data_IF_831042103549
#
_entry.id   IF_831042103549
#
_cell.length_a   1.000
_cell.length_b   1.000
_cell.length_c   1.000
_cell.angle_alpha   90.00
_cell.angle_beta   90.00
_cell.angle_gamma   90.00
#
_symmetry.space_group_name_H-M   'P 1'
#
loop_
_entity.id
_entity.type
_entity.pdbx_description
1 polymer ?
#
# COMPACT_ATOMS: atom_id res chain seq x y z
N UNK A 1 14.99 -0.46 21.48
CA UNK A 1 13.10 -0.18 21.96
C UNK A 1 12.85 -1.32 21.32
N UNK A 2 11.79 -2.68 22.18
CA UNK A 2 11.51 -3.62 21.19
C UNK A 2 9.65 -3.27 21.26
N UNK A 3 9.19 -2.65 20.21
CA UNK A 3 7.85 -2.41 19.92
C UNK A 3 7.10 -3.62 19.21
N UNK A 4 7.96 -4.94 19.08
CA UNK A 4 7.52 -6.24 18.52
C UNK A 4 8.01 -5.73 17.26
N UNK A 5 7.68 -7.09 16.29
CA UNK A 5 8.09 -6.70 14.82
C UNK A 5 6.97 -5.71 13.77
N UNK A 6 7.99 -5.08 13.99
CA UNK A 6 7.11 -3.48 13.41
C UNK A 6 6.09 -3.71 11.66
N UNK A 7 7.14 -4.81 11.23
CA UNK A 7 6.31 -5.21 9.42
C UNK A 7 5.41 -6.30 9.57
N UNK A 8 5.34 -7.06 10.51
CA UNK A 8 4.30 -7.97 10.96
C UNK A 8 2.85 -7.41 11.23
N UNK A 9 2.98 -6.37 12.28
CA UNK A 9 1.99 -4.90 12.95
C UNK A 9 1.47 -4.64 11.68
N UNK A 10 2.59 -3.86 10.86
CA UNK A 10 1.99 -3.22 9.42
C UNK A 10 1.09 -4.25 8.78
N UNK A 11 1.74 -5.17 8.36
CA UNK A 11 0.89 -6.06 7.51
C UNK A 11 -0.17 -6.71 7.80
N UNK A 12 -0.59 -6.86 9.25
CA UNK A 12 -2.36 -6.93 9.93
C UNK A 12 -2.74 -5.32 9.78
N UNK A 13 -2.72 -4.54 9.81
CA UNK A 13 -3.16 -3.22 9.62
C UNK A 13 -3.55 -2.85 7.94
N UNK A 14 -2.50 -3.29 7.27
CA UNK A 14 -2.81 -3.14 5.77
C UNK A 14 -4.06 -4.00 5.21
N UNK A 15 -3.97 -5.25 5.75
CA UNK A 15 -4.76 -6.28 5.34
C UNK A 15 -6.24 -5.95 5.95
N UNK A 16 -6.31 -5.08 7.36
CA UNK A 16 -7.51 -4.82 7.67
C UNK A 16 -7.81 -3.56 7.03
N UNK A 17 -7.26 -2.50 6.46
CA UNK A 17 -7.72 -1.42 5.80
C UNK A 17 -8.12 -1.72 4.59
N UNK A 18 -7.69 -2.23 4.03
CA UNK A 18 -8.28 -2.99 2.66
C UNK A 18 -9.49 -3.54 2.33
N UNK A 19 -9.59 -4.64 3.68
CA UNK A 19 -11.46 -4.89 3.65
C UNK A 19 -11.71 -3.91 4.36
N UNK A 20 -11.59 -2.80 4.94
CA UNK A 20 -12.35 -1.45 5.43
C UNK A 20 -12.36 -0.34 4.76
N UNK A 21 -11.87 -0.55 3.59
CA UNK A 21 -11.91 0.58 2.25
C UNK A 21 -13.06 1.29 2.26
N UNK A 22 -14.32 0.76 2.15
CA UNK A 22 -15.26 1.66 1.98
C UNK A 22 -15.95 2.08 3.07
N UNK A 23 -15.55 1.80 4.57
CA UNK A 23 -15.78 2.42 5.25
C UNK A 23 -15.15 3.66 5.54
N UNK A 24 -13.80 3.63 4.69
CA UNK A 24 -12.99 5.29 4.50
C UNK A 24 -13.25 6.29 3.73
N UNK A 25 -13.52 5.27 2.10
CA UNK A 25 -14.03 5.98 1.25
C UNK A 25 -15.16 6.14 1.29
N UNK A 26 -15.78 7.49 0.81
CA UNK A 26 -17.39 7.29 0.96
C UNK A 26 -17.93 7.33 -0.08
N UNK A 27 -17.30 7.14 -1.44
CA UNK A 27 -17.55 6.51 -2.65
C UNK A 27 -17.47 5.48 -2.98
N UNK A 28 -16.73 4.28 -2.44
CA UNK A 28 -16.20 3.15 -2.65
C UNK A 28 -17.25 2.09 -2.27
N UNK A 29 -17.68 1.38 -2.94
CA UNK A 29 -18.67 -0.33 -2.77
C UNK A 29 -17.97 -1.24 -1.60
N UNK A 30 -18.92 -1.52 -0.88
CA UNK A 30 -18.43 -2.86 -0.12
C UNK A 30 -18.01 -4.01 -1.57
N UNK A 31 -16.78 -4.85 -1.07
CA UNK A 31 -16.18 -5.84 -2.00
C UNK A 31 -15.46 -6.90 -1.45
N UNK A 32 -16.35 -8.21 -2.00
CA UNK A 32 -15.65 -9.16 -1.28
C UNK A 32 -14.20 -9.80 -1.71
N UNK A 33 -13.53 -9.32 -0.94
CA UNK A 33 -11.72 -9.12 -1.86
C UNK A 33 -11.76 -11.50 -1.38
N UNK A 34 -11.07 -11.39 -2.27
CA UNK A 34 -10.60 -12.64 -2.69
C UNK A 34 -8.83 -12.98 -2.27
N UNK A 35 -8.08 -12.18 -1.93
CA UNK A 35 -7.00 -11.96 -1.41
C UNK A 35 -6.11 -10.51 -1.19
N UNK A 36 -4.94 -10.55 -0.44
CA UNK A 36 -4.73 -9.25 -0.15
C UNK A 36 -3.49 -9.96 0.46
N UNK A 37 -2.33 -9.26 -0.62
CA UNK A 37 -1.02 -9.40 -0.32
C UNK A 37 0.07 -8.44 -0.17
N UNK A 38 0.74 -8.37 1.00
CA UNK A 38 1.40 -6.90 1.48
C UNK A 38 3.15 -7.52 1.47
N UNK A 39 4.10 -6.79 1.03
CA UNK A 39 5.44 -7.29 0.36
C UNK A 39 5.81 -5.89 0.85
N UNK A 40 7.56 -6.19 1.44
CA UNK A 40 8.43 -5.15 2.38
C UNK A 40 9.85 -5.84 1.55
N UNK A 41 10.17 -4.56 0.86
CA UNK A 41 12.04 -4.28 0.72
C UNK A 41 12.76 -3.14 0.97
N UNK A 42 13.82 -3.53 1.36
CA UNK A 42 14.33 -2.32 2.05
C UNK A 42 15.64 -2.15 0.46
N UNK A 43 15.42 -0.40 0.18
CA UNK A 43 16.04 -0.01 -0.37
C UNK A 43 17.18 1.46 -0.57
N UNK A 44 18.50 0.76 -0.55
CA UNK A 44 19.61 1.70 0.07
C UNK A 44 19.71 3.11 -0.79
N UNK A 45 19.28 4.40 -0.14
CA UNK A 45 19.54 5.65 -0.67
C UNK A 45 20.27 6.44 -0.76
N UNK A 46 20.92 7.39 -0.84
CA UNK A 46 22.29 8.10 -0.27
C UNK A 46 21.99 9.03 0.81
N UNK A 47 21.26 8.96 0.95
CA UNK A 47 20.38 9.64 2.78
C UNK A 47 19.88 8.84 3.52
N UNK A 48 19.85 7.36 3.24
CA UNK A 48 19.30 6.71 4.78
C UNK A 48 18.87 5.11 3.90
N UNK A 49 17.50 4.77 4.79
CA UNK A 49 16.82 3.47 3.92
C UNK A 49 15.34 3.90 3.70
N UNK A 50 14.94 3.47 2.58
CA UNK A 50 13.20 3.50 1.58
C UNK A 50 12.82 2.19 1.95
N UNK A 51 11.84 2.13 2.31
CA UNK A 51 11.13 0.98 2.63
C UNK A 51 10.02 0.71 2.00
N UNK A 52 10.02 -0.08 0.72
CA UNK A 52 8.84 -0.28 -0.12
C UNK A 52 8.17 -1.28 0.19
N UNK A 53 7.02 -0.42 0.06
CA UNK A 53 5.98 -1.48 0.62
C UNK A 53 4.96 -1.81 -1.04
N UNK A 54 4.73 -2.74 -1.09
CA UNK A 54 3.81 -3.22 -2.45
C UNK A 54 2.71 -3.91 -2.14
N UNK A 55 1.70 -3.60 -2.50
CA UNK A 55 0.13 -4.70 -2.16
C UNK A 55 -0.56 -4.97 -3.34
N UNK A 56 -1.08 -5.99 -2.84
CA UNK A 56 -1.66 -6.54 -4.20
C UNK A 56 -3.22 -7.12 -3.57
N UNK A 57 -4.52 -6.63 -4.17
CA UNK A 57 -5.42 -6.70 -3.42
C UNK A 57 -6.86 -7.60 -5.21
N UNK A 58 -7.47 -8.78 -4.87
CA UNK A 58 -8.07 -9.13 -5.60
C UNK A 58 -9.60 -9.38 -5.19
N UNK A 59 -10.10 -9.51 -5.89
CA UNK A 59 -11.51 -10.01 -6.01
C UNK A 59 -12.56 -10.55 -7.43
N UNK A 60 -13.29 -11.23 -7.29
CA UNK A 60 -14.33 -11.82 -8.10
C UNK A 60 -15.84 -10.74 -7.90
N UNK A 61 -15.69 -9.56 -8.91
CA UNK A 61 -16.79 -8.91 -8.77
C UNK A 61 -16.77 -7.84 -10.21
N UNK A 62 -17.59 -7.06 -10.04
CA UNK A 62 -17.97 -5.80 -11.28
C UNK A 62 -17.19 -4.91 -11.37
N UNK A 63 -16.79 -4.29 -9.68
CA UNK A 63 -15.96 -3.42 -9.51
C UNK A 63 -14.42 -3.49 -9.24
N UNK A 64 -13.30 -2.80 -9.71
CA UNK A 64 -11.81 -3.03 -9.67
C UNK A 64 -11.52 -2.57 -8.05
N UNK A 65 -10.46 -3.05 -7.25
CA UNK A 65 -9.77 -3.00 -6.40
C UNK A 65 -8.57 -2.31 -6.56
N UNK A 66 -8.84 -0.94 -7.07
CA UNK A 66 -7.52 -0.18 -7.07
C UNK A 66 -7.23 0.24 -5.65
N UNK A 67 -8.82 1.28 -4.97
CA UNK A 67 -8.91 2.04 -3.75
C UNK A 67 -8.55 0.60 -2.34
N UNK A 68 -8.64 -0.73 -2.46
CA UNK A 68 -8.55 -1.71 -1.68
C UNK A 68 -6.89 -1.44 -1.63
N UNK A 69 -6.04 -1.88 -2.75
CA UNK A 69 -4.54 -1.81 -2.50
C UNK A 69 -3.99 -0.86 -2.27
N UNK A 70 -4.50 0.53 -2.62
CA UNK A 70 -3.84 2.16 -1.86
C UNK A 70 -4.13 2.43 -0.39
N UNK A 71 -5.23 1.97 -0.55
CA UNK A 71 -5.54 2.11 1.31
C UNK A 71 -4.40 1.31 1.90
N UNK A 72 -4.84 -0.42 1.70
CA UNK A 72 -3.57 -0.79 2.43
C UNK A 72 -2.20 -0.75 2.60
N UNK A 73 -1.44 0.01 1.06
CA UNK A 73 -0.48 0.71 1.07
C UNK A 73 -0.27 1.63 2.22
N UNK A 74 -1.07 2.95 2.30
CA UNK A 74 -1.25 3.77 2.97
C UNK A 74 -1.24 3.64 4.48
N UNK A 75 -1.97 2.52 4.80
CA UNK A 75 -1.81 2.30 6.23
C UNK A 75 -1.34 1.18 6.42
N UNK A 76 -0.32 0.33 6.07
CA UNK A 76 0.47 0.16 6.38
C UNK A 76 1.33 0.57 6.53
N UNK A 77 2.11 1.89 5.47
CA UNK A 77 2.52 2.97 6.18
C UNK A 77 3.04 3.82 7.12
N UNK A 78 1.44 4.10 7.40
CA UNK A 78 1.25 5.08 8.55
C UNK A 78 1.13 4.29 10.09
N UNK A 79 1.39 2.43 9.71
CA UNK A 79 1.71 1.85 10.93
C UNK A 79 3.15 1.81 10.91
N UNK A 80 4.15 1.30 10.27
CA UNK A 80 5.08 1.63 10.14
C UNK A 80 6.12 2.86 10.96
N UNK A 81 5.01 4.21 10.36
CA UNK A 81 5.31 5.49 11.30
C UNK A 81 5.44 5.63 12.71
N UNK A 82 3.68 4.83 12.98
CA UNK A 82 3.27 4.74 14.33
C UNK A 82 4.23 3.96 15.36
N UNK A 83 5.00 3.13 14.45
CA UNK A 83 5.76 2.44 15.34
C UNK A 83 7.08 2.85 15.85
N UNK A 84 7.86 3.41 14.48
CA UNK A 84 9.27 4.11 14.72
C UNK A 84 9.16 5.55 15.03
N UNK A 85 7.70 6.35 14.96
CA UNK A 85 7.97 7.74 15.84
C UNK A 85 8.79 7.82 16.78
N UNK A 86 8.51 7.37 17.95
CA UNK A 86 9.44 7.37 18.69
C UNK A 86 10.91 7.53 18.56
N UNK A 87 11.98 6.95 17.57
CA UNK A 87 13.26 6.60 17.19
C UNK A 87 13.71 8.11 16.84
N UNK A 88 12.51 8.14 14.98
CA UNK A 88 12.36 9.50 14.56
C UNK A 88 11.01 9.80 14.07
N UNK A 89 10.77 11.20 13.94
CA UNK A 89 9.71 12.03 13.69
C UNK A 89 9.95 12.12 12.06
N UNK A 90 10.94 12.58 11.73
CA UNK A 90 11.32 13.44 9.95
C UNK A 90 11.06 11.86 8.99
N UNK A 91 10.40 10.88 9.06
CA UNK A 91 10.29 9.44 8.36
C UNK A 91 8.94 10.36 7.86
N UNK A 92 9.67 10.34 6.22
CA UNK A 92 8.28 10.87 5.07
C UNK A 92 7.60 9.51 4.42
N UNK A 93 6.41 9.65 4.27
CA UNK A 93 5.55 8.53 3.55
C UNK A 93 5.70 9.07 2.34
N UNK A 94 5.74 7.25 1.31
CA UNK A 94 5.08 8.24 -0.17
C UNK A 94 6.52 8.23 -0.73
N UNK A 95 5.99 8.46 -2.38
CA UNK A 95 4.70 8.20 -3.20
C UNK A 95 4.04 7.31 -2.82
N UNK A 96 2.86 7.27 -2.79
CA UNK A 96 1.99 5.86 -2.63
C UNK A 96 1.23 6.42 -4.05
N UNK A 97 0.97 5.17 -4.80
CA UNK A 97 0.53 5.35 -5.96
C UNK A 97 0.12 3.30 -6.44
N UNK A 98 -0.94 3.83 -7.84
CA UNK A 98 -0.98 2.17 -8.42
C UNK A 98 -0.20 1.93 -9.47
N UNK A 99 0.74 1.11 -9.41
CA UNK A 99 1.38 0.36 -10.38
C UNK A 99 0.26 -0.20 -11.11
N UNK A 100 -0.31 -1.40 -11.20
CA UNK A 100 -0.91 -1.65 -12.26
C UNK A 100 -2.13 -2.51 -11.57
N UNK A 101 -3.40 -2.50 -12.69
CA UNK A 101 -4.23 -2.92 -12.54
C UNK A 101 -4.82 -3.76 -13.44
N UNK A 102 -5.43 -5.05 -13.33
CA UNK A 102 -5.80 -6.27 -14.33
C UNK A 102 -7.28 -6.35 -14.53
N UNK A 103 -8.35 -6.38 -15.53
CA UNK A 103 -9.55 -6.92 -15.33
C UNK A 103 -10.80 -5.64 -15.16
N UNK A 104 -11.80 -5.94 -15.40
CA UNK A 104 -12.47 -5.09 -15.66
C UNK A 104 -13.23 -5.25 -17.06
N UNK A 105 -14.34 -5.08 -17.44
CA UNK A 105 -14.96 -5.29 -18.65
C UNK A 105 -15.16 -3.85 -19.46
N UNK A 106 -14.92 -2.31 -18.66
CA UNK A 106 -15.45 -1.63 -18.95
C UNK A 106 -14.17 -0.17 -18.81
N UNK A 107 -12.96 -1.10 -18.94
CA UNK A 107 -11.60 -0.50 -18.25
C UNK A 107 -10.39 -1.14 -18.99
N UNK A 108 -9.06 -1.02 -19.87
CA UNK A 108 -8.54 -1.19 -20.12
C UNK A 108 -7.67 -1.71 -18.70
N UNK A 109 -6.82 -2.81 -19.27
CA UNK A 109 -5.44 -3.15 -18.11
C UNK A 109 -4.98 -1.79 -18.21
N UNK A 110 -4.42 -1.73 -16.70
CA UNK A 110 -3.26 -0.13 -16.62
C UNK A 110 -2.12 -0.82 -15.76
N UNK A 111 -1.48 -0.38 -16.48
CA UNK A 111 0.34 -0.32 -16.07
C UNK A 111 0.62 0.74 -16.18
N UNK A 112 1.33 1.03 -14.86
CA UNK A 112 2.31 2.19 -14.84
C UNK A 112 3.75 2.29 -15.63
N UNK A 113 3.76 3.83 -16.87
CA UNK A 113 4.84 3.77 -17.19
C UNK A 113 5.92 3.99 -16.46
N UNK A 114 7.17 3.46 -15.69
CA UNK A 114 7.92 3.97 -15.18
C UNK A 114 9.00 4.94 -15.88
N UNK A 115 8.72 6.31 -15.94
CA UNK A 115 9.76 7.22 -16.65
C UNK A 115 11.09 7.05 -15.86
N UNK A 116 11.97 6.61 -16.32
CA UNK A 116 13.27 6.39 -15.93
C UNK A 116 13.46 8.45 -15.51
N UNK A 117 13.58 9.09 -14.54
CA UNK A 117 13.73 10.22 -14.04
C UNK A 117 15.05 9.90 -14.18
N UNK A 118 16.19 10.26 -15.15
CA UNK A 118 18.07 10.12 -14.86
C UNK A 118 17.98 11.09 -13.68
N UNK A 119 18.73 10.65 -12.84
CA UNK A 119 19.39 10.94 -11.49
C UNK A 119 20.48 12.11 -12.08
N UNK A 120 20.41 12.90 -12.21
CA UNK A 120 21.53 13.97 -12.27
C UNK A 120 21.70 14.41 -10.57
#
# INVERSE_FOLDING_TARGET
MKKGDVLAVAQVAGIMASKNTSNIIPMCHPIALQGVNIAFDWEKEEQGYRLRIETEAKTKGSTGVEMEALTAASVTALTVYDMCKAIDKGMMIGPTFLVEKTGGVSSDDYKRQVKQTDRD
#
